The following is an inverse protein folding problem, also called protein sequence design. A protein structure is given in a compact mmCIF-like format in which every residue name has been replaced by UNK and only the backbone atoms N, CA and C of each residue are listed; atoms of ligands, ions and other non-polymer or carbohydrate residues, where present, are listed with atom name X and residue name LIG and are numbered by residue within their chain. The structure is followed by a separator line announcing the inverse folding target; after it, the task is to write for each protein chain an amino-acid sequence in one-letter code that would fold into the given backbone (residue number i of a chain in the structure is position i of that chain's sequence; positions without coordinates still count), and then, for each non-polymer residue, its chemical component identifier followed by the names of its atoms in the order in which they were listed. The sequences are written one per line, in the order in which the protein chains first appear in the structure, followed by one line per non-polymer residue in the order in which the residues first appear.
data_IF_992800119028
#
_entry.id   IF_992800119028
#
_cell.length_a   1.000
_cell.length_b   1.000
_cell.length_c   1.000
_cell.angle_alpha   90.00
_cell.angle_beta   90.00
_cell.angle_gamma   90.00
#
_symmetry.space_group_name_H-M   'P 1'
#
loop_
_entity.id
_entity.type
_entity.pdbx_description
1 polymer ?
#
# COMPACT_ATOMS: atom_id res chain seq x y z
N UNK A 1 -2.00 -5.74 4.50
CA UNK A 1 -1.67 -4.41 4.32
C UNK A 1 -2.60 -3.89 5.37
N UNK A 2 -1.91 -3.48 6.66
CA UNK A 2 -2.47 -2.60 7.52
C UNK A 2 -1.96 -1.38 6.71
N UNK A 3 -3.09 -0.27 7.03
CA UNK A 3 -4.37 -0.49 7.57
C UNK A 3 -5.01 -0.20 6.34
N UNK A 4 -5.16 -0.59 5.44
CA UNK A 4 -5.88 -1.00 3.97
C UNK A 4 -6.75 -1.95 3.33
N UNK A 5 -6.17 -3.21 3.64
CA UNK A 5 -6.82 -4.48 3.81
C UNK A 5 -5.78 -5.24 4.37
N UNK A 6 -6.59 -5.85 5.41
CA UNK A 6 -6.49 -7.14 6.54
C UNK A 6 -7.59 -7.62 7.16
N UNK A 7 -7.03 -8.79 7.99
CA UNK A 7 -8.33 -9.39 8.42
C UNK A 7 -7.87 -9.14 10.10
N UNK A 8 -9.09 -8.97 10.33
CA UNK A 8 -9.34 -9.01 12.29
C UNK A 8 -9.05 -10.06 12.91
N UNK A 9 -9.28 -10.74 13.97
CA UNK A 9 -9.35 -11.54 15.13
C UNK A 9 -10.36 -12.44 14.78
N UNK A 10 -11.14 -12.16 13.71
CA UNK A 10 -12.19 -12.88 13.34
C UNK A 10 -12.46 -13.42 11.83
N UNK A 11 -11.26 -12.84 11.41
CA UNK A 11 -10.55 -13.91 9.82
C UNK A 11 -11.65 -12.41 8.88
N UNK A 12 -12.49 -11.75 9.12
CA UNK A 12 -13.68 -10.31 8.59
C UNK A 12 -11.90 -9.70 7.75
N UNK A 13 -12.14 -9.18 6.71
CA UNK A 13 -11.81 -8.20 6.13
C UNK A 13 -12.36 -6.70 6.20
N UNK A 14 -10.68 -6.37 6.92
CA UNK A 14 -10.92 -4.80 7.34
C UNK A 14 -10.00 -4.02 6.62
N UNK A 15 -10.26 -2.42 7.28
CA UNK A 15 -9.47 -1.74 6.46
C UNK A 15 -10.17 -0.51 5.75
N UNK A 16 -9.19 0.22 5.35
CA UNK A 16 -9.62 1.38 4.91
C UNK A 16 -10.34 1.41 3.22
N UNK A 17 -9.22 0.44 2.59
CA UNK A 17 -9.80 0.09 1.37
C UNK A 17 -11.01 -1.33 1.29
N UNK A 18 -10.96 -1.40 2.26
CA UNK A 18 -11.88 -2.86 2.44
C UNK A 18 -13.29 -2.63 2.46
N UNK A 19 -13.49 -1.45 3.32
CA UNK A 19 -14.59 -0.95 3.56
C UNK A 19 -15.29 -0.02 2.54
N UNK A 20 -14.20 1.24 1.97
CA UNK A 20 -14.42 1.72 0.62
C UNK A 20 -15.22 0.65 -0.08
N UNK A 21 -14.44 -0.44 -0.80
CA UNK A 21 -14.70 -1.95 -1.78
C UNK A 21 -15.97 -2.10 -1.30
N UNK A 22 -16.08 -2.26 -0.31
CA UNK A 22 -17.94 -2.93 0.25
C UNK A 22 -18.99 -2.24 -0.17
N UNK A 23 -18.44 -0.54 0.40
CA UNK A 23 -19.29 0.43 -0.12
C UNK A 23 -19.39 0.92 -1.21
N UNK A 24 -18.79 0.44 -2.11
CA UNK A 24 -18.54 0.77 -3.63
C UNK A 24 -19.37 -0.41 -4.44
N UNK A 25 -19.18 -1.57 -4.14
CA UNK A 25 -19.77 -3.06 -4.16
C UNK A 25 -21.40 -2.93 -3.62
N UNK A 26 -21.96 -2.18 -2.55
CA UNK A 26 -23.00 -2.19 -2.29
C UNK A 26 -24.14 -0.89 -3.03
N UNK A 27 -23.11 -0.16 -3.65
CA UNK A 27 -23.66 1.09 -4.26
C UNK A 27 -23.88 0.35 -5.97
N UNK A 28 -23.26 -0.36 -6.18
CA UNK A 28 -23.62 -1.08 -7.34
C UNK A 28 -24.91 -2.43 -7.22
N UNK A 29 -24.86 -2.55 -6.45
CA UNK A 29 -25.83 -3.75 -5.66
C UNK A 29 -25.83 -5.19 -6.00
N UNK A 30 -24.17 -5.16 -5.61
CA UNK A 30 -23.19 -6.56 -5.63
C UNK A 30 -22.53 -6.30 -3.94
N UNK A 31 -22.16 -7.83 -4.02
CA UNK A 31 -21.09 -8.14 -2.91
C UNK A 31 -19.77 -7.98 -3.23
N UNK A 32 -18.76 -7.69 -2.45
CA UNK A 32 -17.18 -7.34 -2.61
C UNK A 32 -16.80 -8.57 -2.05
N UNK A 33 -16.23 -9.63 -2.94
CA UNK A 33 -15.60 -10.71 -2.45
C UNK A 33 -14.00 -9.89 -2.79
N UNK A 34 -13.23 -10.77 -1.24
CA UNK A 34 -11.64 -10.43 -1.21
C UNK A 34 -10.88 -11.97 -2.16
N UNK A 35 -9.91 -11.17 -2.32
CA UNK A 35 -9.38 -12.37 -3.55
C UNK A 35 -7.58 -12.08 -3.01
N UNK A 36 -6.84 -12.94 -1.84
CA UNK A 36 -5.31 -13.06 -1.74
C UNK A 36 -4.41 -13.27 -2.82
N UNK A 37 -4.24 -12.19 -3.64
CA UNK A 37 -2.84 -12.52 -4.75
C UNK A 37 -1.20 -12.25 -4.38
N UNK A 38 -0.31 -13.05 -5.05
CA UNK A 38 1.12 -12.24 -5.01
C UNK A 38 1.05 -10.70 -5.83
N UNK A 39 1.55 -10.03 -4.99
CA UNK A 39 1.76 -8.80 -5.81
C UNK A 39 1.83 -8.55 -7.14
N UNK A 40 3.32 -8.98 -7.25
CA UNK A 40 3.86 -9.66 -8.34
C UNK A 40 3.06 -9.56 -9.92
N UNK A 41 2.04 -10.56 -9.18
CA UNK A 41 0.98 -11.36 -10.45
C UNK A 41 -0.08 -10.53 -10.57
N UNK A 42 -0.50 -9.18 -9.77
CA UNK A 42 -1.80 -8.11 -10.22
C UNK A 42 -2.28 -7.85 -11.49
N UNK A 43 -1.19 -7.55 -12.42
CA UNK A 43 -1.91 -7.52 -13.81
C UNK A 43 -2.40 -8.91 -14.44
N UNK A 44 -1.55 -9.91 -13.96
CA UNK A 44 -1.78 -11.21 -14.90
C UNK A 44 -3.29 -11.67 -14.29
N UNK A 45 -3.34 -11.55 -13.00
CA UNK A 45 -4.62 -11.77 -12.15
C UNK A 45 -5.79 -11.20 -12.16
N UNK A 46 -5.90 -9.62 -12.80
CA UNK A 46 -6.57 -9.02 -13.73
C UNK A 46 -6.88 -9.38 -15.02
N UNK A 47 -6.41 -9.77 -15.93
CA UNK A 47 -5.99 -9.64 -17.17
C UNK A 47 -6.91 -10.97 -17.48
N UNK A 48 -6.45 -12.20 -16.29
CA UNK A 48 -6.86 -13.51 -16.34
C UNK A 48 -8.24 -13.52 -15.98
N UNK A 49 -8.76 -12.56 -15.39
CA UNK A 49 -10.14 -12.21 -14.91
C UNK A 49 -10.26 -13.22 -13.40
N UNK A 50 -9.55 -13.42 -12.68
CA UNK A 50 -9.93 -14.00 -11.92
C UNK A 50 -10.37 -13.19 -10.77
N UNK A 51 -9.44 -11.94 -10.64
CA UNK A 51 -10.18 -10.50 -10.07
C UNK A 51 -10.62 -9.74 -10.90
N UNK A 52 -11.62 -8.54 -10.73
CA UNK A 52 -12.20 -7.79 -11.20
C UNK A 52 -11.61 -6.29 -11.21
N UNK A 53 -10.87 -6.21 -9.93
CA UNK A 53 -10.00 -5.27 -9.41
C UNK A 53 -9.02 -5.45 -8.55
N UNK A 54 -7.65 -4.47 -8.84
CA UNK A 54 -6.71 -4.41 -7.70
C UNK A 54 -7.03 -3.52 -6.69
N UNK A 55 -7.30 -3.33 -5.67
CA UNK A 55 -7.19 -2.23 -4.79
C UNK A 55 -6.73 -2.60 -3.41
N UNK A 56 -5.55 -2.08 -3.17
CA UNK A 56 -4.59 -2.78 -1.86
C UNK A 56 -3.86 -1.60 -1.63
N UNK A 57 -4.23 -0.19 -1.63
CA UNK A 57 -2.64 0.82 -1.54
C UNK A 57 -2.21 0.67 -2.69
N UNK A 58 -2.79 0.31 -3.60
CA UNK A 58 -1.69 0.19 -4.65
C UNK A 58 -1.37 1.71 -5.67
N UNK A 59 0.12 1.70 -5.58
CA UNK A 59 0.51 2.72 -5.95
C UNK A 59 0.38 2.85 -8.00
N UNK A 60 0.17 4.35 -8.16
CA UNK A 60 0.02 4.68 -9.49
C UNK A 60 1.13 4.74 -10.48
N UNK A 61 1.97 3.61 -10.50
CA UNK A 61 3.10 3.67 -11.12
C UNK A 61 2.98 3.57 -12.32
N UNK A 62 4.21 3.77 -13.45
CA UNK A 62 3.81 3.84 -15.19
C UNK A 62 3.65 2.74 -15.39
N UNK A 63 3.85 1.54 -14.78
CA UNK A 63 3.76 0.30 -15.26
C UNK A 63 2.13 -0.04 -14.87
N UNK A 64 1.83 0.38 -13.47
CA UNK A 64 0.22 0.21 -13.04
C UNK A 64 -0.69 0.89 -14.13
N UNK A 65 -0.52 2.08 -14.58
CA UNK A 65 -1.09 2.87 -15.04
C UNK A 65 -1.24 3.04 -16.86
N UNK A 66 -0.08 2.09 -17.45
CA UNK A 66 0.04 1.62 -18.64
C UNK A 66 -0.60 0.10 -18.70
N UNK A 67 -0.87 -0.61 -17.76
CA UNK A 67 -1.75 -2.03 -17.59
C UNK A 67 -2.99 -1.86 -17.07
N UNK A 68 -3.24 -0.92 -16.77
CA UNK A 68 -5.07 -0.75 -16.17
C UNK A 68 -5.87 0.46 -16.98
N UNK A 69 -6.91 0.40 -16.34
CA UNK A 69 -7.75 1.39 -16.28
C UNK A 69 -7.75 2.20 -14.91
N UNK A 70 -7.21 2.75 -14.64
CA UNK A 70 -6.51 3.21 -13.36
C UNK A 70 -7.33 4.43 -12.64
N UNK A 71 -8.23 4.31 -11.75
CA UNK A 71 -9.21 5.75 -10.92
C UNK A 71 -8.37 6.78 -10.66
N UNK A 72 -8.67 8.22 -10.50
CA UNK A 72 -7.82 8.80 -10.12
C UNK A 72 -7.22 8.80 -8.98
N UNK A 73 -5.85 9.60 -7.86
CA UNK A 73 -5.71 8.86 -7.12
C UNK A 73 -5.97 9.37 -5.71
N UNK A 74 -6.56 8.71 -5.01
CA UNK A 74 -7.53 9.04 -3.53
C UNK A 74 -6.27 9.26 -1.78
N UNK A 75 -5.74 8.43 -1.91
CA UNK A 75 -4.73 9.00 -0.70
C UNK A 75 -2.65 9.35 -1.55
N UNK A 76 -2.49 9.88 -0.59
CA UNK A 76 -0.96 10.05 -0.59
C UNK A 76 -0.28 9.13 -0.41
N UNK A 77 1.04 8.67 -0.41
CA UNK A 77 1.66 8.06 0.37
C UNK A 77 3.49 8.30 -0.36
N UNK A 78 4.32 7.46 0.50
CA UNK A 78 5.73 7.52 0.42
C UNK A 78 6.06 6.12 0.15
N UNK A 79 7.22 5.53 -0.08
CA UNK A 79 8.47 4.69 0.14
C UNK A 79 8.84 4.71 1.20
N UNK A 80 9.41 4.34 2.15
CA UNK A 80 10.09 4.57 3.29
C UNK A 80 11.09 3.57 4.24
N UNK A 81 11.86 4.04 4.05
CA UNK A 81 13.12 2.76 4.95
C UNK A 81 13.17 2.58 6.39
N UNK A 82 12.76 1.38 6.16
CA UNK A 82 12.60 1.03 8.17
C UNK A 82 13.82 0.13 8.19
N UNK A 83 14.41 0.79 9.90
CA UNK A 83 15.64 -0.06 10.38
C UNK A 83 15.58 -0.20 11.77
N UNK A 84 16.13 -0.98 12.37
CA UNK A 84 16.41 -1.09 13.91
C UNK A 84 16.42 0.49 14.50
N UNK A 85 15.63 0.71 15.65
CA UNK A 85 15.54 2.20 16.10
C UNK A 85 16.52 2.76 17.01
N UNK A 86 17.57 1.21 17.20
CA UNK A 86 18.76 1.45 17.78
C UNK A 86 19.81 1.64 17.04
N UNK A 87 19.34 2.13 15.32
CA UNK A 87 20.62 2.31 14.86
C UNK A 87 20.17 3.51 13.56
N UNK A 88 19.05 3.83 14.24
CA UNK A 88 18.21 4.92 13.18
C UNK A 88 19.25 6.60 13.24
N UNK A 89 19.93 6.55 13.64
CA UNK A 89 20.43 7.78 13.96
C UNK A 89 21.93 7.87 12.36
N UNK A 90 22.25 6.76 12.24
CA UNK A 90 23.29 6.25 11.33
C UNK A 90 22.64 6.30 9.65
N UNK A 91 21.48 6.20 9.83
CA UNK A 91 20.38 5.93 8.51
C UNK A 91 19.36 7.08 8.12
N UNK A 92 20.07 8.50 7.68
CA UNK A 92 19.15 9.57 7.91
C UNK A 92 19.07 10.29 6.28
N UNK A 93 19.78 9.58 5.39
CA UNK A 93 20.09 9.94 4.27
C UNK A 93 20.08 8.69 2.58
N UNK A 94 20.15 8.85 1.55
CA UNK A 94 20.01 7.96 1.13
C UNK A 94 21.43 7.72 0.82
N UNK A 95 22.62 8.25 0.92
CA UNK A 95 24.39 7.77 1.44
C UNK A 95 24.90 6.88 2.21
N UNK A 96 24.26 6.98 3.16
CA UNK A 96 24.33 5.92 4.87
C UNK A 96 23.84 4.75 4.22
N UNK A 97 22.47 5.08 3.45
CA UNK A 97 22.29 3.09 3.26
C UNK A 97 22.30 2.41 2.16
N UNK A 98 23.49 2.97 1.56
CA UNK A 98 24.21 1.70 0.48
C UNK A 98 24.98 0.96 0.39
N UNK A 99 25.18 0.59 1.35
CA UNK A 99 25.92 -0.85 1.93
C UNK A 99 24.74 -1.67 2.61
N UNK A 100 23.42 -1.20 2.96
CA UNK A 100 22.58 -1.96 3.56
C UNK A 100 21.80 -3.06 2.73
N UNK A 101 21.67 -4.43 3.10
CA UNK A 101 21.03 -5.09 2.55
C UNK A 101 19.22 -4.95 2.95
N UNK A 102 18.70 -4.74 1.89
CA UNK A 102 17.10 -4.48 2.19
C UNK A 102 16.12 -5.70 1.54
N UNK A 103 15.17 -6.00 2.27
CA UNK A 103 13.71 -6.75 2.07
C UNK A 103 12.55 -6.03 1.60
N UNK A 104 12.27 -6.38 0.48
CA UNK A 104 11.60 -5.77 -0.25
C UNK A 104 10.14 -6.60 -0.88
N UNK A 105 8.48 -6.20 -0.76
CA UNK A 105 7.94 -7.00 -1.63
C UNK A 105 7.95 -7.33 -2.48
N UNK A 106 7.97 -8.20 -3.20
CA UNK A 106 7.98 -8.84 -4.90
C UNK A 106 6.81 -7.63 -5.77
N UNK A 107 7.77 -7.06 -6.92
CA UNK A 107 6.30 -6.59 -8.05
C UNK A 107 5.99 -5.24 -7.01
N UNK A 108 6.61 -4.31 -5.86
CA UNK A 108 6.09 -3.51 -5.26
C UNK A 108 6.47 -2.32 -5.87
N UNK A 109 6.09 -1.12 -5.65
CA UNK A 109 6.75 0.36 -5.67
C UNK A 109 8.13 0.68 -4.67
N UNK A 110 7.95 -0.30 -3.92
CA UNK A 110 9.19 -0.19 -2.92
C UNK A 110 10.78 -1.35 -3.33
N UNK A 111 10.14 -2.22 -3.99
CA UNK A 111 11.20 -2.73 -5.08
C UNK A 111 11.76 -1.71 -6.18
N UNK A 112 10.73 -1.38 -6.88
CA UNK A 112 11.30 -0.02 -8.11
C UNK A 112 11.85 0.87 -7.41
N UNK A 113 12.27 1.56 -6.37
CA UNK A 113 11.97 2.67 -5.51
C UNK A 113 14.20 2.23 -5.16
N UNK A 114 14.32 0.81 -4.52
CA UNK A 114 15.76 0.62 -3.68
C UNK A 114 16.07 -0.18 -5.45
N UNK A 115 15.53 -1.04 -6.19
CA UNK A 115 16.68 -0.94 -7.67
C UNK A 115 16.53 0.28 -9.03
N UNK A 116 15.91 1.59 -7.94
CA UNK A 116 16.02 2.86 -8.96
C UNK A 116 17.58 3.64 -8.05
N UNK A 117 17.74 3.12 -6.98
CA UNK A 117 18.81 3.68 -6.30
C UNK A 117 20.28 3.00 -6.22
N UNK A 118 19.91 1.33 -6.70
CA UNK A 118 20.77 0.66 -7.24
C UNK A 118 21.38 -0.26 -6.01
N UNK A 119 20.44 -0.24 -4.73
CA UNK A 119 20.56 -1.02 -3.40
C UNK A 119 20.49 -2.54 -3.48
N UNK A 120 21.05 -3.44 -2.36
CA UNK A 120 20.76 -4.54 -2.70
C UNK A 120 19.69 -5.01 -2.26
N UNK A 121 19.24 -5.85 -2.58
CA UNK A 121 17.69 -6.35 -2.03
C UNK A 121 17.26 -7.77 -2.21
N UNK A 122 16.60 -8.30 -1.26
CA UNK A 122 15.83 -9.36 -1.07
C UNK A 122 14.59 -9.50 -1.42
N UNK A 123 13.75 -9.51 -2.43
CA UNK A 123 12.05 -9.48 -2.83
C UNK A 123 11.77 -10.64 -1.60
N UNK A 124 10.68 -10.41 -1.08
CA UNK A 124 9.62 -11.36 -0.51
C UNK A 124 8.12 -11.11 -0.71
N UNK A 125 7.49 -12.03 -0.17
CA UNK A 125 5.88 -12.45 -0.37
C UNK A 125 5.53 -10.95 -0.34
N UNK A 126 5.61 -10.14 1.23
CA UNK A 126 4.76 -9.30 1.42
C UNK A 126 5.81 -7.86 2.04
N UNK A 127 5.37 -6.90 1.93
CA UNK A 127 5.87 -6.31 3.11
C UNK A 127 5.79 -6.27 4.90
N UNK A 128 4.95 -7.27 5.45
CA UNK A 128 5.11 -7.48 6.40
C UNK A 128 6.05 -8.62 6.55
N UNK A 129 6.36 -9.48 5.62
CA UNK A 129 7.67 -10.31 5.28
C UNK A 129 8.85 -9.68 5.76
N UNK A 130 8.97 -8.58 5.09
CA UNK A 130 10.17 -7.54 4.79
C UNK A 130 10.40 -6.78 6.08
N UNK A 131 9.32 -6.24 6.95
CA UNK A 131 9.32 -5.94 8.60
C UNK A 131 9.81 -7.09 9.38
N UNK A 132 9.53 -8.59 9.18
CA UNK A 132 10.08 -9.88 9.74
C UNK A 132 11.30 -9.65 9.27
N UNK A 133 12.14 -9.93 8.05
CA UNK A 133 13.48 -10.20 8.04
C UNK A 133 14.58 -9.15 8.88
N UNK A 134 13.74 -7.72 8.87
CA UNK A 134 14.62 -6.82 9.82
C UNK A 134 14.57 -7.15 11.17
N UNK A 135 13.51 -6.93 11.98
CA UNK A 135 13.17 -7.35 13.04
C UNK A 135 13.90 -8.88 13.53
N UNK A 136 14.07 -9.61 12.64
CA UNK A 136 15.05 -11.20 12.60
C UNK A 136 16.80 -11.07 12.33
N UNK A 137 16.65 -9.62 12.07
CA UNK A 137 18.44 -9.22 11.82
C UNK A 137 18.84 -9.91 10.30
N UNK A 138 18.03 -10.68 9.59
CA UNK A 138 18.13 -11.27 8.39
C UNK A 138 18.55 -10.08 7.10
N UNK A 139 17.71 -8.84 6.96
CA UNK A 139 18.04 -8.09 6.59
C UNK A 139 18.51 -6.97 7.45
N UNK A 140 19.23 -5.57 6.47
CA UNK A 140 19.19 -4.70 8.02
C UNK A 140 18.27 -3.51 7.46
N UNK A 141 17.76 -3.37 6.64
CA UNK A 141 16.21 -2.39 6.27
C UNK A 141 15.58 -3.07 5.83
N UNK A 142 13.96 -2.51 5.59
CA UNK A 142 12.93 -2.92 4.64
C UNK A 142 12.76 -1.37 3.74
N UNK A 143 12.13 -1.78 2.45
CA UNK A 143 11.44 -0.75 2.39
C UNK A 143 9.32 -0.78 1.78
N UNK A 144 9.13 -0.23 2.16
CA UNK A 144 7.75 -0.36 2.95
C UNK A 144 6.82 1.07 2.45
N UNK A 145 5.38 0.87 2.68
CA UNK A 145 4.47 2.18 2.38
C UNK A 145 4.23 2.73 3.62
N UNK A 146 4.43 4.20 3.29
CA UNK A 146 4.21 5.13 5.00
C UNK A 146 3.39 4.83 5.98
N UNK A 147 1.93 4.61 4.99
CA UNK A 147 0.89 4.41 5.30
C UNK A 147 1.35 2.97 6.41
N UNK A 148 1.61 2.10 6.01
CA UNK A 148 2.19 0.73 6.89
C UNK A 148 2.91 0.65 7.58
N UNK A 149 4.02 1.45 7.33
CA UNK A 149 4.89 2.09 8.36
C UNK A 149 3.96 3.04 10.10
N UNK A 150 3.28 4.05 9.33
CA UNK A 150 2.54 4.54 10.30
C UNK A 150 1.35 3.76 11.12
N UNK A 151 1.69 2.66 11.10
CA UNK A 151 0.34 1.45 11.77
C UNK A 151 0.88 0.34 12.37
N UNK A 152 1.85 -0.17 11.78
CA UNK A 152 2.71 -1.52 12.44
C UNK A 152 4.29 -1.07 12.91
N UNK A 153 4.87 -0.06 12.33
CA UNK A 153 6.16 0.69 13.13
C UNK A 153 5.87 1.49 13.95
N UNK A 154 7.33 0.96 15.07
CA UNK A 154 7.28 2.25 16.50
C UNK A 154 6.87 1.78 17.73
N UNK A 155 6.53 2.78 18.96
CA UNK A 155 5.84 2.24 20.06
C UNK A 155 4.64 1.53 20.46
N UNK A 156 4.11 0.90 20.40
CA UNK A 156 2.65 0.57 20.80
C UNK A 156 2.59 -0.41 19.65
N UNK A 157 2.80 -0.73 18.12
CA UNK A 157 2.72 -1.38 17.14
C UNK A 157 3.33 -2.74 17.29
N UNK A 158 3.42 -3.64 16.99
CA UNK A 158 3.88 -5.16 16.33
C UNK A 158 5.40 -4.95 16.18
N UNK A 159 5.48 -4.01 15.99
CA UNK A 159 7.49 -3.37 15.70
C UNK A 159 8.13 -2.76 16.58
N UNK A 160 8.19 -3.08 17.65
CA UNK A 160 7.96 -1.43 18.54
C UNK A 160 9.73 -1.08 18.56
N UNK A 161 10.59 -1.96 18.41
CA UNK A 161 12.22 -1.84 17.82
C UNK A 161 12.22 -1.66 16.46
N UNK A 162 11.39 -1.60 15.63
CA UNK A 162 11.85 -0.64 14.31
C UNK A 162 11.24 0.98 14.02
N UNK A 163 12.05 1.65 13.44
CA UNK A 163 11.36 3.03 12.80
C UNK A 163 11.59 3.11 11.65
N UNK A 164 11.03 3.94 11.31
CA UNK A 164 11.24 4.68 9.76
C UNK A 164 12.02 5.54 9.57
N UNK A 165 13.29 6.23 8.21
CA UNK A 165 13.85 7.16 8.51
C UNK A 165 13.76 7.94 6.96
N UNK A 166 14.20 7.55 6.05
CA UNK A 166 14.51 8.22 4.95
C UNK A 166 13.00 8.19 4.11
N UNK A 167 12.42 8.62 3.47
CA UNK A 167 11.46 8.73 2.17
C UNK A 167 12.07 8.63 0.86
N UNK A 168 12.41 7.44 0.35
CA UNK A 168 12.80 7.60 -1.26
C UNK A 168 11.88 7.87 -1.70
N UNK A 169 10.68 7.60 -2.26
CA UNK A 169 9.71 8.84 -2.94
C UNK A 169 8.39 8.89 -2.25
N UNK A 170 7.91 9.83 -3.03
CA UNK A 170 6.58 10.40 -2.50
C UNK A 170 5.56 9.82 -3.70
N UNK A 171 4.22 9.24 -3.28
CA UNK A 171 3.62 8.43 -4.68
C UNK A 171 2.26 8.65 -4.12
N UNK A 172 1.20 8.21 -5.18
CA UNK A 172 -0.24 8.12 -4.58
C UNK A 172 -0.79 6.74 -4.74
N UNK A 173 -2.05 6.44 -4.18
CA UNK A 173 -2.87 5.36 -4.37
C UNK A 173 -3.92 6.02 -5.47
N UNK A 174 -3.95 4.39 -6.16
CA UNK A 174 -5.61 4.41 -7.14
C UNK A 174 -5.77 2.88 -6.94
N UNK A 175 -7.26 3.05 -7.74
CA UNK A 175 -7.24 1.05 -8.10
C UNK A 175 -7.77 0.82 -9.54
N UNK A 176 -7.06 -0.29 -9.68
CA UNK A 176 -7.02 -0.94 -11.51
C UNK A 176 -7.89 -1.70 -11.68
N UNK A 177 -8.69 -1.33 -12.55
CA UNK A 177 -9.31 -2.46 -13.28
C UNK A 177 -8.85 -2.04 -14.75
N UNK A 178 -9.50 -4.06 -15.12
CA UNK A 178 -9.33 -3.85 -17.14
C UNK A 178 -9.51 -2.91 -17.42
N UNK A 179 -8.38 -3.02 -18.93
CA UNK A 179 -8.79 -1.26 -19.56
C UNK A 179 -10.02 -2.04 -20.91
N UNK A 180 -10.51 -0.82 -20.37
CA UNK A 180 -11.91 -0.96 -21.31
C UNK A 180 -13.06 -1.02 -20.66
N UNK A 181 -12.88 -1.07 -18.34
CA UNK A 181 -13.65 -1.18 -17.72
C UNK A 181 -14.58 0.24 -17.38
N UNK A 182 -15.53 0.17 -17.60
CA UNK A 182 -16.09 1.88 -16.78
C UNK A 182 -16.35 1.81 -15.39
N UNK A 183 -15.79 0.62 -14.69
CA UNK A 183 -15.90 0.59 -13.24
C UNK A 183 -14.82 1.75 -12.64
N UNK A 184 -13.61 1.73 -13.20
CA UNK A 184 -12.58 3.32 -12.84
C UNK A 184 -13.68 4.58 -12.65
N UNK A 185 -14.35 4.97 -13.73
CA UNK A 185 -14.80 5.99 -13.92
C UNK A 185 -16.34 5.91 -12.58
N UNK A 186 -17.25 4.88 -12.64
CA UNK A 186 -17.70 5.02 -11.55
C UNK A 186 -17.44 4.76 -10.40
N UNK A 187 -16.43 4.31 -10.04
CA UNK A 187 -15.29 4.08 -8.93
C UNK A 187 -14.78 5.93 -8.73
N UNK A 188 -14.76 6.89 -9.68
CA UNK A 188 -14.63 8.10 -9.19
C UNK A 188 -15.92 8.60 -9.07
N UNK A 189 -17.00 8.35 -9.32
CA UNK A 189 -17.99 9.03 -9.42
C UNK A 189 -18.38 8.75 -7.56
N UNK A 190 -18.00 7.42 -7.42
CA UNK A 190 -18.46 7.43 -6.39
C UNK A 190 -17.48 7.78 -4.80
N UNK A 191 -16.09 7.60 -4.99
CA UNK A 191 -14.83 8.48 -4.80
C UNK A 191 -15.60 9.63 -4.13
N UNK A 192 -16.04 10.90 -4.89
CA UNK A 192 -17.19 12.22 -5.38
C UNK A 192 -17.52 12.50 -4.13
N UNK A 193 -18.78 11.64 -4.50
CA UNK A 193 -19.76 11.46 -3.48
C UNK A 193 -19.58 11.48 -2.06
N UNK A 194 -18.76 10.08 -1.64
CA UNK A 194 -18.52 9.31 -0.19
C UNK A 194 -17.64 10.60 0.25
N UNK A 195 -16.76 11.22 -0.47
CA UNK A 195 -15.93 12.51 -0.23
C UNK A 195 -16.99 13.85 0.43
N UNK A 196 -17.83 14.22 -0.19
CA UNK A 196 -18.68 15.40 -0.58
C UNK A 196 -19.21 14.78 0.70
N UNK A 197 -20.35 13.73 1.12
CA UNK A 197 -21.09 13.69 2.17
C UNK A 197 -20.29 12.95 3.24
N UNK A 198 -18.82 13.04 3.38
CA UNK A 198 -17.97 13.18 4.55
C UNK A 198 -17.84 11.16 4.65
N UNK A 199 -18.64 10.61 4.39
CA UNK A 199 -18.32 9.12 4.75
C UNK A 199 -16.66 8.58 4.61
N UNK A 200 -15.92 9.04 3.42
CA UNK A 200 -14.88 8.60 2.76
C UNK A 200 -13.94 8.87 4.16
N UNK A 201 -14.03 10.36 4.66
CA UNK A 201 -13.55 10.55 5.69
C UNK A 201 -13.33 10.13 7.13
N UNK A 202 -14.72 9.41 7.02
CA UNK A 202 -14.99 9.08 8.42
C UNK A 202 -14.68 7.72 8.70
N UNK A 203 -14.30 7.17 7.48
CA UNK A 203 -13.86 5.77 7.22
C UNK A 203 -11.77 6.00 7.30
N UNK A 204 -11.57 6.81 6.43
CA UNK A 204 -10.32 7.42 6.80
C UNK A 204 -9.78 7.49 8.19
N UNK A 205 -10.78 8.15 8.88
CA UNK A 205 -10.18 8.32 10.74
C UNK A 205 -10.62 7.10 11.03
N UNK A 206 -11.40 6.31 11.01
CA UNK A 206 -11.64 5.26 11.63
C UNK A 206 -10.26 4.38 11.62
N UNK A 207 -9.12 4.31 10.46
CA UNK A 207 -7.69 3.56 10.03
C UNK A 207 -6.42 4.38 9.95
N UNK A 208 -6.81 5.89 10.63
CA UNK A 208 -5.46 6.79 10.87
C UNK A 208 -5.49 6.91 9.46
N UNK A 209 -6.21 6.84 8.28
CA UNK A 209 -5.40 7.54 7.22
C UNK A 209 -5.92 9.07 6.87
N UNK A 210 -6.77 9.79 7.62
CA UNK A 210 -6.95 10.67 7.17
C UNK A 210 -6.91 12.12 6.57
N UNK A 211 -5.13 11.93 7.09
CA UNK A 211 -4.03 12.79 6.54
C UNK A 211 -3.67 12.60 5.17
N UNK A 212 -3.43 11.53 5.08
CA UNK A 212 -3.54 11.38 3.86
C UNK A 212 -4.19 11.22 2.36
N UNK A 213 -5.39 11.18 2.85
CA UNK A 213 -6.62 11.67 1.81
C UNK A 213 -6.72 12.81 0.83
N UNK A 214 -6.68 12.10 -0.21
CA UNK A 214 -6.96 13.80 -1.81
C UNK A 214 -8.31 13.90 -1.72
N UNK A 215 -8.59 15.59 -1.74
CA UNK A 215 -9.80 15.72 -2.29
C UNK A 215 -10.39 15.46 -3.70
N UNK A 216 -11.35 15.10 -3.61
CA UNK A 216 -12.27 14.33 -4.91
C UNK A 216 -13.02 15.48 -5.28
N UNK A 217 -12.82 15.36 -6.71
CA UNK A 217 -13.35 16.79 -7.82
C UNK A 217 -14.12 16.13 -8.25
#
# INVERSE_FOLDING_TARGET
FEPMDYKNDKDEWIGFDADMAKAFAKSLGVDAEFVEIDWDNKVMELDGKTIDCVWNGMTLTDEVTSAMACTSAYCNNAQVVVVPSDKADKYQDKDSLKDLSFAVESGSAGEEAVNGEGYDYTAVSSQSDALMEVAAGTSDAAVIDLLMAGAMVGKGTGYENLTHTVELTTEKYGVGFRKGSDLADKLNEFFKTSYNDGSMKKCAETYGVQDALIEQK
#
